data_IF_265790195908
#
_entry.id   IF_265790195908
#
_cell.length_a   1.000
_cell.length_b   1.000
_cell.length_c   1.000
_cell.angle_alpha   90.00
_cell.angle_beta   90.00
_cell.angle_gamma   90.00
#
_symmetry.space_group_name_H-M   'P 1'
#
loop_
_entity.id
_entity.type
_entity.pdbx_description
1 polymer ?
#
# COMPACT_ATOMS: atom_id res chain seq x y z
N UNK A 1 9.96 -10.09 -17.64
CA UNK A 1 9.72 -11.12 -17.06
C UNK A 1 10.64 -11.28 -16.04
N UNK A 2 10.90 -11.94 -15.02
CA UNK A 2 11.67 -12.03 -13.96
C UNK A 2 11.15 -13.37 -12.68
N UNK A 3 11.58 -14.14 -12.72
CA UNK A 3 11.64 -14.82 -11.12
C UNK A 3 11.89 -14.18 -9.77
N UNK A 4 11.45 -14.07 -8.91
CA UNK A 4 11.76 -13.79 -7.56
C UNK A 4 12.02 -14.80 -6.37
N UNK A 5 13.13 -14.87 -6.10
CA UNK A 5 13.44 -15.61 -4.94
C UNK A 5 13.63 -14.62 -3.75
N UNK A 6 13.36 -15.69 -2.44
CA UNK A 6 13.50 -14.62 -0.90
C UNK A 6 14.73 -15.43 -0.40
N UNK A 7 15.49 -15.30 0.53
CA UNK A 7 16.38 -15.99 1.11
C UNK A 7 16.30 -15.77 2.52
N UNK A 8 15.83 -16.76 3.00
CA UNK A 8 15.70 -16.56 4.73
C UNK A 8 17.19 -16.67 5.79
N UNK A 9 17.97 -17.21 4.92
CA UNK A 9 19.20 -17.26 5.92
C UNK A 9 20.72 -15.63 5.39
N UNK A 10 20.23 -15.18 4.17
CA UNK A 10 20.98 -14.17 3.78
C UNK A 10 20.02 -12.54 4.21
N UNK A 11 18.78 -12.50 3.70
CA UNK A 11 18.10 -11.72 4.45
C UNK A 11 18.33 -10.89 3.23
N UNK A 12 17.82 -11.53 1.64
CA UNK A 12 17.93 -10.84 0.41
C UNK A 12 16.73 -11.66 -0.46
N UNK A 13 16.30 -10.74 -1.43
CA UNK A 13 15.56 -10.36 -2.50
C UNK A 13 16.62 -11.51 -4.01
N UNK A 14 16.13 -11.59 -4.78
CA UNK A 14 16.66 -12.02 -5.96
C UNK A 14 15.98 -11.72 -7.16
N UNK A 15 16.43 -11.09 -7.88
CA UNK A 15 15.58 -11.10 -9.53
C UNK A 15 16.81 -11.70 -10.52
N UNK A 16 15.78 -12.86 -11.29
CA UNK A 16 16.68 -13.71 -12.28
C UNK A 16 15.59 -12.85 -13.59
N UNK A 17 16.14 -12.44 -14.28
CA UNK A 17 15.96 -12.47 -15.63
C UNK A 17 15.28 -13.34 -16.59
N UNK A 18 13.86 -13.80 -17.28
CA UNK A 18 13.55 -14.94 -17.73
C UNK A 18 13.75 -14.44 -19.53
N UNK A 19 14.26 -15.54 -20.06
CA UNK A 19 14.72 -14.94 -21.08
C UNK A 19 13.80 -16.21 -22.27
N UNK A 20 13.78 -15.98 -23.36
CA UNK A 20 13.49 -16.86 -24.41
C UNK A 20 13.25 -18.40 -24.52
N UNK A 21 12.16 -19.32 -24.07
CA UNK A 21 12.39 -20.64 -23.52
C UNK A 21 12.28 -20.46 -22.06
N UNK A 22 12.28 -19.52 -21.53
CA UNK A 22 12.56 -20.23 -19.77
C UNK A 22 13.73 -20.25 -19.18
N UNK A 23 14.86 -19.61 -19.89
CA UNK A 23 16.00 -19.54 -19.47
C UNK A 23 16.38 -18.50 -18.53
N UNK A 24 17.13 -19.20 -17.37
CA UNK A 24 17.62 -18.08 -16.07
C UNK A 24 18.60 -16.66 -16.34
N UNK A 25 18.30 -16.44 -16.34
CA UNK A 25 19.36 -15.34 -16.46
C UNK A 25 20.49 -15.30 -14.78
N UNK A 26 21.42 -14.02 -15.27
CA UNK A 26 21.96 -14.19 -13.96
C UNK A 26 21.20 -13.15 -13.15
N UNK A 27 20.88 -13.41 -11.44
CA UNK A 27 20.62 -12.84 -10.75
C UNK A 27 21.12 -11.31 -10.36
N UNK A 28 20.09 -10.27 -10.50
CA UNK A 28 20.61 -9.36 -9.61
C UNK A 28 19.89 -9.59 -7.82
N UNK A 29 20.80 -9.02 -7.20
CA UNK A 29 20.40 -8.99 -5.62
C UNK A 29 19.98 -7.54 -4.71
N UNK A 30 18.94 -7.60 -3.81
CA UNK A 30 19.02 -6.66 -2.68
C UNK A 30 18.97 -7.49 -1.26
N UNK A 31 20.08 -6.46 -0.59
CA UNK A 31 19.85 -7.26 0.34
C UNK A 31 20.04 -5.54 1.24
N UNK A 32 20.63 -6.04 2.97
CA UNK A 32 20.85 -4.82 3.76
C UNK A 32 22.03 -3.69 3.39
N UNK A 33 23.48 -4.52 2.63
CA UNK A 33 24.17 -3.67 2.32
C UNK A 33 23.60 -2.55 0.71
N UNK A 34 22.51 -2.96 0.54
CA UNK A 34 21.84 -1.94 -0.71
C UNK A 34 20.62 -0.92 0.06
N UNK A 35 20.26 -1.13 1.55
CA UNK A 35 19.34 -0.31 2.06
C UNK A 35 18.24 -1.50 2.33
N UNK A 36 18.00 -2.56 1.94
CA UNK A 36 16.89 -3.26 2.28
C UNK A 36 16.96 -3.87 3.75
N UNK A 37 16.18 -3.03 4.87
CA UNK A 37 16.01 -3.41 6.48
C UNK A 37 15.18 -4.68 6.54
N UNK A 38 15.19 -5.33 6.20
CA UNK A 38 14.92 -7.05 6.46
C UNK A 38 15.56 -8.28 7.23
N UNK A 39 14.87 -8.49 8.39
CA UNK A 39 15.06 -9.64 8.99
C UNK A 39 14.04 -10.97 8.45
N UNK A 40 14.30 -12.42 8.75
CA UNK A 40 13.78 -13.28 8.49
C UNK A 40 12.77 -12.96 7.31
N UNK A 41 13.04 -12.60 5.90
CA UNK A 41 11.60 -12.64 5.24
C UNK A 41 10.60 -13.55 4.99
N UNK A 42 9.79 -13.42 5.16
CA UNK A 42 8.23 -14.35 5.15
C UNK A 42 7.89 -14.37 4.38
N UNK A 43 7.45 -13.67 3.40
CA UNK A 43 6.26 -13.38 2.34
C UNK A 43 6.73 -12.46 1.20
N UNK A 44 6.33 -12.81 -0.16
CA UNK A 44 6.52 -11.42 -0.84
C UNK A 44 4.87 -11.44 -2.19
N UNK A 45 5.04 -10.63 -2.51
CA UNK A 45 3.56 -10.27 -3.66
C UNK A 45 4.32 -9.34 -4.69
N UNK A 46 4.55 -9.72 -5.65
CA UNK A 46 4.52 -8.68 -6.96
C UNK A 46 2.96 -8.25 -7.71
N UNK A 47 3.06 -6.81 -7.59
CA UNK A 47 2.05 -5.89 -8.34
C UNK A 47 2.19 -5.00 -9.31
N UNK A 48 1.66 -4.76 -9.76
CA UNK A 48 2.05 -3.66 -10.95
C UNK A 48 0.64 -2.15 -10.30
N UNK A 49 1.86 -1.07 -10.37
CA UNK A 49 0.96 -0.15 -10.23
C UNK A 49 1.43 1.04 -10.90
N UNK A 50 0.36 2.17 -11.57
CA UNK A 50 1.04 2.83 -12.21
C UNK A 50 1.94 2.77 -13.38
N UNK A 51 1.66 1.75 -14.48
CA UNK A 51 2.77 1.44 -14.89
C UNK A 51 4.50 0.77 -14.37
N UNK A 52 4.40 0.83 -12.97
CA UNK A 52 5.42 0.17 -12.44
C UNK A 52 5.33 -1.12 -11.70
N UNK A 53 6.80 -1.95 -11.84
CA UNK A 53 6.27 -3.12 -11.07
C UNK A 53 7.07 -2.90 -9.70
N UNK A 54 6.14 -3.79 -8.58
CA UNK A 54 6.53 -3.44 -7.61
C UNK A 54 6.45 -4.88 -6.42
N UNK A 55 7.28 -4.95 -6.05
CA UNK A 55 7.49 -6.22 -4.61
C UNK A 55 6.58 -5.70 -2.96
N UNK A 56 6.05 -6.48 -2.72
CA UNK A 56 5.61 -6.50 -1.32
C UNK A 56 6.08 -7.05 -0.24
N UNK A 57 7.33 -7.05 0.57
CA UNK A 57 7.69 -8.11 0.95
C UNK A 57 7.76 -7.88 2.49
N UNK A 58 7.24 -8.81 3.06
CA UNK A 58 7.11 -9.34 4.88
C UNK A 58 8.14 -9.98 5.00
N UNK A 59 8.57 -9.48 6.64
CA UNK A 59 9.75 -9.75 7.38
C UNK A 59 9.31 -10.03 8.68
N UNK A 60 9.63 -11.33 9.70
CA UNK A 60 8.57 -11.58 10.29
C UNK A 60 9.83 -11.05 11.46
N UNK A 61 11.23 -11.10 11.01
CA UNK A 61 12.32 -10.78 12.16
C UNK A 61 12.34 -9.06 12.68
N UNK A 62 11.93 -8.48 11.42
CA UNK A 62 12.22 -6.74 11.56
C UNK A 62 10.50 -6.68 11.50
N UNK A 63 9.66 -7.25 12.08
CA UNK A 63 8.16 -7.02 11.90
C UNK A 63 8.03 -5.75 10.56
N UNK A 64 8.08 -6.14 9.82
CA UNK A 64 8.45 -5.13 8.69
C UNK A 64 7.84 -5.27 7.35
N UNK A 65 6.98 -4.36 6.49
CA UNK A 65 6.86 -4.24 4.93
C UNK A 65 7.74 -3.67 4.53
N UNK A 66 8.31 -4.03 3.38
CA UNK A 66 9.30 -3.30 2.60
C UNK A 66 8.65 -3.33 0.82
N UNK A 67 8.53 -2.25 0.80
CA UNK A 67 8.28 -2.24 -1.01
C UNK A 67 9.60 -2.13 -1.60
N UNK A 68 9.48 -2.38 -3.00
CA UNK A 68 10.58 -2.42 -3.98
C UNK A 68 10.66 -2.36 -5.82
N UNK A 69 10.64 -1.44 -6.02
CA UNK A 69 10.72 -0.86 -7.16
C UNK A 69 11.20 -2.36 -7.93
N UNK A 70 11.26 -3.10 -8.69
CA UNK A 70 11.70 -3.66 -10.28
C UNK A 70 12.01 -2.93 -11.56
N UNK A 71 12.56 -2.19 -12.31
CA UNK A 71 12.72 -1.72 -13.42
C UNK A 71 12.69 -2.88 -14.20
N UNK A 72 12.59 -2.67 -15.58
CA UNK A 72 12.33 -2.90 -16.91
C UNK A 72 13.74 -4.11 -16.76
N UNK A 73 15.00 -3.64 -16.41
CA UNK A 73 16.45 -4.73 -16.43
C UNK A 73 16.69 -5.58 -14.95
N UNK A 74 15.06 -5.64 -14.01
CA UNK A 74 15.59 -6.23 -12.47
C UNK A 74 16.35 -5.50 -12.13
N UNK A 75 16.43 -4.41 -12.05
CA UNK A 75 17.34 -3.91 -11.27
C UNK A 75 15.88 -2.92 -10.13
N UNK A 76 16.52 -3.36 -8.72
CA UNK A 76 15.77 -3.14 -7.59
C UNK A 76 16.09 -1.92 -7.04
N UNK A 77 14.64 -0.78 -6.66
CA UNK A 77 15.33 -0.08 -5.91
C UNK A 77 14.14 -0.15 -4.25
N UNK A 78 14.71 0.18 -3.38
CA UNK A 78 13.35 0.07 -2.09
C UNK A 78 12.97 1.51 -2.24
N UNK A 79 11.75 1.27 -2.06
CA UNK A 79 10.61 2.91 -2.35
C UNK A 79 10.08 2.75 -1.10
N UNK A 80 10.15 2.15 -0.14
CA UNK A 80 9.23 2.29 1.04
C UNK A 80 9.31 1.26 2.63
N UNK A 81 9.60 1.39 3.64
CA UNK A 81 9.89 0.44 4.98
C UNK A 81 9.62 0.77 5.93
N UNK A 82 8.14 0.13 5.93
CA UNK A 82 7.13 0.36 7.21
C UNK A 82 7.21 -0.81 8.29
N UNK A 83 7.78 -0.32 9.01
CA UNK A 83 8.05 -1.24 10.81
C UNK A 83 6.52 -0.68 11.40
N UNK A 84 6.02 -2.22 11.67
CA UNK A 84 5.17 -2.48 12.51
C UNK A 84 5.41 -1.17 14.05
N UNK A 85 4.25 -0.97 14.46
CA UNK A 85 3.85 0.05 15.52
C UNK A 85 2.47 -0.59 16.22
N UNK A 86 2.69 0.11 17.27
CA UNK A 86 1.44 0.05 18.67
C UNK A 86 -0.25 0.52 18.17
N UNK A 87 0.39 1.19 16.40
CA UNK A 87 -1.10 1.33 15.85
C UNK A 87 -1.35 0.88 14.77
N UNK A 88 -0.49 -0.06 14.58
CA UNK A 88 -0.40 -1.09 13.26
C UNK A 88 -0.69 -2.85 14.34
N UNK A 89 -1.02 -4.03 12.76
CA UNK A 89 -1.39 -4.89 13.50
C UNK A 89 -1.01 -6.28 12.40
N UNK A 90 0.62 -6.29 12.11
CA UNK A 90 1.28 -6.45 11.70
C UNK A 90 2.92 -7.24 12.71
N UNK A 91 2.87 -6.84 13.26
CA UNK A 91 4.18 -7.33 14.28
C UNK A 91 4.21 -8.78 13.86
N UNK A 92 5.70 -9.55 13.96
CA UNK A 92 5.98 -10.47 13.23
C UNK A 92 5.54 -11.16 12.30
N UNK A 93 5.36 -10.03 11.32
CA UNK A 93 4.64 -10.80 9.92
C UNK A 93 5.22 -11.68 9.37
N UNK A 94 3.60 -12.40 9.15
CA UNK A 94 4.06 -13.90 8.45
C UNK A 94 3.25 -14.06 7.07
N UNK A 95 1.89 -13.10 7.02
CA UNK A 95 0.97 -13.43 5.77
C UNK A 95 0.84 -12.31 5.19
N UNK A 96 0.76 -12.19 3.70
CA UNK A 96 0.38 -11.31 3.39
C UNK A 96 -0.19 -11.37 2.17
N UNK A 97 -1.33 -10.38 1.57
CA UNK A 97 -2.25 -10.65 0.43
C UNK A 97 -2.38 -9.39 -0.26
N UNK A 98 -2.73 -9.74 -1.48
CA UNK A 98 -2.37 -8.20 -2.71
C UNK A 98 -3.98 -7.90 -3.07
N UNK A 99 -4.77 -7.52 -3.80
CA UNK A 99 -6.02 -7.25 -4.30
C UNK A 99 -5.97 -5.70 -5.20
N UNK A 100 -5.80 -6.17 -6.24
CA UNK A 100 -6.10 -4.72 -7.26
C UNK A 100 -7.46 -4.94 -7.67
N UNK A 101 -8.08 -3.44 -7.57
CA UNK A 101 -9.38 -2.33 -8.01
C UNK A 101 -9.33 -1.65 -8.43
N UNK A 102 -9.01 -1.81 -10.03
CA UNK A 102 -9.10 -0.43 -11.37
C UNK A 102 -7.53 -0.34 -10.72
N UNK A 103 -7.07 0.81 -10.61
CA UNK A 103 -5.92 1.35 -10.63
C UNK A 103 -5.36 0.92 -9.09
N UNK A 104 -5.94 0.99 -8.21
CA UNK A 104 -5.35 0.59 -6.42
C UNK A 104 -5.11 -0.27 -6.62
N UNK A 105 -3.88 -0.69 -5.56
CA UNK A 105 -3.51 -1.88 -4.86
C UNK A 105 -3.85 -1.85 -3.39
N UNK A 106 -4.38 -2.94 -3.03
CA UNK A 106 -4.45 -3.15 -1.98
C UNK A 106 -4.05 -4.10 -0.93
N UNK A 107 -3.15 -4.08 -0.01
CA UNK A 107 -2.18 -5.04 0.62
C UNK A 107 -2.62 -4.89 2.49
N UNK A 108 -2.98 -6.25 2.36
CA UNK A 108 -3.45 -7.42 3.61
C UNK A 108 -2.71 -7.78 4.32
N UNK A 109 -1.94 -7.38 5.12
CA UNK A 109 -0.70 -8.02 6.30
C UNK A 109 -1.70 -8.45 7.79
N UNK A 110 -0.96 -9.53 8.38
CA UNK A 110 -0.67 -10.07 9.59
C UNK A 110 -0.11 -11.24 9.95
N UNK A 111 0.63 -10.69 11.53
CA UNK A 111 1.14 -11.54 12.08
C UNK A 111 1.12 -11.68 13.53
N UNK A 112 1.66 -11.51 14.39
CA UNK A 112 1.67 -12.33 15.96
C UNK A 112 0.47 -10.94 16.77
N UNK A 113 0.36 -10.01 16.46
CA UNK A 113 -0.45 -8.86 17.32
C UNK A 113 -1.97 -9.55 17.38
N UNK A 114 -2.32 -9.98 17.06
CA UNK A 114 -3.92 -10.08 16.96
C UNK A 114 -4.57 -9.05 16.06
N UNK A 115 -4.73 -9.27 14.87
CA UNK A 115 -5.22 -8.55 13.65
C UNK A 115 -4.53 -8.13 12.56
N UNK A 116 -5.22 -7.82 11.19
CA UNK A 116 -4.73 -7.62 10.07
C UNK A 116 -5.15 -6.06 9.57
N UNK A 117 -3.83 -5.70 8.92
CA UNK A 117 -3.50 -4.35 8.75
C UNK A 117 -3.68 -4.30 6.94
N UNK A 118 -5.13 -3.19 6.60
CA UNK A 118 -5.31 -2.55 5.31
C UNK A 118 -4.46 -1.84 4.86
N UNK A 119 -3.81 -1.72 3.67
CA UNK A 119 -2.79 -0.89 3.10
C UNK A 119 -3.40 -0.25 2.07
N UNK A 120 -3.22 0.83 0.98
CA UNK A 120 -2.86 1.00 -0.38
C UNK A 120 -1.24 0.84 -0.72
N UNK A 121 -1.19 0.78 -1.85
CA UNK A 121 0.13 1.07 -2.47
C UNK A 121 -0.20 2.67 -3.09
N UNK A 122 0.63 3.38 -2.88
CA UNK A 122 0.77 4.55 -3.91
C UNK A 122 1.57 4.35 -4.83
N UNK A 123 1.28 5.27 -5.74
CA UNK A 123 2.05 5.48 -7.18
C UNK A 123 3.78 5.88 -7.26
N UNK A 124 4.30 5.93 -5.97
CA UNK A 124 5.70 6.44 -5.60
C UNK A 124 6.36 4.99 -5.13
N UNK A 125 5.83 4.16 -4.53
CA UNK A 125 5.83 2.63 -4.02
C UNK A 125 5.49 2.67 -2.31
N UNK A 126 5.06 3.65 -1.82
CA UNK A 126 4.95 3.42 -0.31
C UNK A 126 3.74 2.82 0.16
N UNK A 127 3.64 2.22 1.27
CA UNK A 127 2.49 1.97 1.73
C UNK A 127 1.53 3.05 2.51
N UNK A 128 0.39 3.56 1.90
CA UNK A 128 -0.37 4.18 2.77
C UNK A 128 -1.33 3.38 3.91
N UNK A 129 -1.56 3.42 5.51
CA UNK A 129 -2.07 2.75 6.07
C UNK A 129 -3.38 3.57 6.42
N UNK A 130 -4.79 2.21 5.97
CA UNK A 130 -6.01 2.40 5.60
C UNK A 130 -6.82 2.31 6.62
N UNK A 131 -6.11 1.15 7.58
CA UNK A 131 -6.70 0.84 9.00
C UNK A 131 -6.92 -0.57 9.21
N UNK A 132 -7.70 -1.39 10.17
CA UNK A 132 -6.61 -2.47 10.91
C UNK A 132 -8.08 -2.90 11.64
N UNK A 133 -8.14 -4.37 11.55
CA UNK A 133 -9.01 -5.26 12.12
C UNK A 133 -8.54 -5.92 13.37
N UNK A 134 -8.57 -5.70 14.76
CA UNK A 134 -8.29 -6.24 15.84
C UNK A 134 -8.99 -7.64 16.03
N UNK A 135 -8.08 -8.67 16.83
CA UNK A 135 -8.78 -9.78 16.64
C UNK A 135 -9.48 -9.32 17.96
N UNK A 136 -11.15 -9.89 17.60
CA UNK A 136 -12.09 -10.14 19.03
C UNK A 136 -12.74 -11.09 19.13
N UNK A 137 -13.69 -11.55 20.15
CA UNK A 137 -14.05 -12.72 21.05
C UNK A 137 -14.74 -13.37 19.55
N UNK A 138 -14.44 -14.68 18.83
CA UNK A 138 -14.88 -15.17 18.16
C UNK A 138 -14.51 -15.16 16.84
N UNK A 139 -13.57 -14.03 16.20
CA UNK A 139 -12.13 -14.14 15.36
C UNK A 139 -11.18 -14.75 15.59
N UNK A 140 -10.48 -15.97 14.79
CA UNK A 140 -9.39 -16.19 14.41
C UNK A 140 -8.42 -15.63 13.88
N UNK A 141 -8.20 -14.08 14.43
CA UNK A 141 -6.72 -13.39 14.17
C UNK A 141 -5.56 -13.28 14.77
N UNK A 142 -5.32 -14.41 16.06
CA UNK A 142 -4.63 -14.51 16.78
C UNK A 142 -3.53 -15.12 15.76
N UNK A 143 -2.24 -14.50 15.95
CA UNK A 143 -0.83 -15.06 14.96
C UNK A 143 -1.22 -15.17 13.66
N UNK A 144 -1.43 -14.55 12.91
CA UNK A 144 -2.13 -14.65 11.78
C UNK A 144 -1.10 -15.75 10.68
N UNK A 145 -1.07 -16.63 10.45
CA UNK A 145 -0.35 -17.69 9.48
C UNK A 145 -0.42 -17.45 8.09
N UNK A 146 -1.36 -17.67 7.49
CA UNK A 146 -2.18 -17.05 6.34
C UNK A 146 -3.48 -16.27 5.80
N UNK A 147 -3.21 -15.55 4.98
CA UNK A 147 -4.40 -15.01 4.21
C UNK A 147 -4.41 -14.70 2.92
N UNK A 148 -5.55 -15.06 2.44
CA UNK A 148 -5.73 -14.91 1.06
C UNK A 148 -7.01 -13.92 0.65
N UNK A 149 -7.09 -12.81 -0.25
CA UNK A 149 -7.61 -12.11 -0.55
C UNK A 149 -8.43 -11.38 -1.91
N UNK A 150 -9.68 -11.09 -2.46
CA UNK A 150 -10.12 -11.39 -3.80
C UNK A 150 -11.51 -10.08 -3.42
N UNK A 151 -11.14 -9.17 -4.63
CA UNK A 151 -12.60 -8.56 -5.24
C UNK A 151 -14.13 -9.25 -5.56
N UNK A 152 -14.78 -8.93 -5.38
CA UNK A 152 -16.06 -9.62 -5.47
C UNK A 152 -17.10 -8.58 -5.31
N UNK A 153 -17.92 -8.40 -6.55
CA UNK A 153 -19.03 -6.96 -6.17
C UNK A 153 -18.43 -5.53 -5.36
N UNK A 154 -17.20 -5.21 -5.69
CA UNK A 154 -17.02 -4.14 -5.25
C UNK A 154 -16.61 -4.20 -4.35
N UNK A 155 -16.56 -5.12 -3.11
CA UNK A 155 -16.02 -5.43 -2.36
C UNK A 155 -14.90 -6.07 -1.91
N UNK A 156 -14.17 -6.50 -0.84
CA UNK A 156 -12.61 -7.36 -1.04
C UNK A 156 -13.02 -7.91 -0.08
N UNK A 157 -13.08 -9.38 0.28
CA UNK A 157 -13.21 -10.48 0.94
C UNK A 157 -11.70 -11.02 1.15
N UNK A 158 -11.95 -11.07 2.34
CA UNK A 158 -10.61 -11.52 3.34
C UNK A 158 -10.27 -12.69 3.73
N UNK A 159 -9.90 -14.24 3.67
CA UNK A 159 -9.76 -14.95 4.48
C UNK A 159 -8.98 -15.11 5.25
N UNK A 160 -9.09 -15.05 6.50
CA UNK A 160 -7.63 -15.18 7.52
C UNK A 160 -7.53 -16.55 8.18
N UNK A 161 -6.59 -17.27 8.32
CA UNK A 161 -6.06 -18.49 9.35
C UNK A 161 -4.98 -17.87 10.01
N UNK A 162 -5.45 -18.02 11.40
CA UNK A 162 -4.25 -17.60 12.25
C UNK A 162 -4.08 -19.16 13.73
N UNK A 163 -3.84 -19.01 14.62
CA UNK A 163 -3.71 -19.88 15.73
C UNK A 163 -4.80 -20.61 16.13
N UNK A 164 -6.28 -19.59 16.18
CA UNK A 164 -7.05 -20.15 16.40
C UNK A 164 -8.00 -21.13 16.01
N UNK A 165 -8.84 -21.93 16.12
CA UNK A 165 -9.75 -22.96 15.05
C UNK A 165 -10.48 -22.32 14.06
N UNK A 166 -10.13 -22.28 12.61
CA UNK A 166 -11.07 -21.51 12.12
C UNK A 166 -10.42 -20.82 10.63
N UNK A 167 -11.14 -20.31 10.17
CA UNK A 167 -10.59 -19.29 9.08
C UNK A 167 -12.28 -18.29 9.48
N UNK A 168 -11.35 -16.68 9.63
CA UNK A 168 -12.28 -15.33 9.58
C UNK A 168 -12.23 -15.37 8.06
N UNK A 169 -13.49 -14.84 8.26
CA UNK A 169 -13.67 -13.85 6.76
C UNK A 169 -13.91 -12.64 7.06
N UNK A 170 -13.39 -12.08 6.45
CA UNK A 170 -13.84 -10.35 6.58
C UNK A 170 -14.24 -9.89 5.05
N UNK A 171 -14.85 -9.03 4.94
CA UNK A 171 -15.77 -8.05 3.80
C UNK A 171 -15.20 -6.41 4.53
N UNK A 172 -14.13 -5.83 3.07
CA UNK A 172 -14.24 -4.54 3.39
C UNK A 172 -14.51 -3.74 2.16
N UNK A 173 -16.27 -3.45 2.32
CA UNK A 173 -16.08 -2.28 1.40
C UNK A 173 -15.31 -1.33 1.17
N UNK A 174 -14.69 -0.95 -0.24
CA UNK A 174 -14.14 0.11 -0.81
C UNK A 174 -15.05 0.97 -1.13
N UNK A 175 -16.54 0.77 -1.48
CA UNK A 175 -17.12 1.59 -2.14
C UNK A 175 -16.71 1.31 -4.52
N UNK A 176 -17.41 2.19 -5.03
CA UNK A 176 -16.69 2.35 -6.03
C UNK A 176 -15.27 3.00 -6.24
N UNK A 177 -14.65 2.88 -7.01
CA UNK A 177 -13.25 2.95 -7.00
C UNK A 177 -13.05 3.56 -8.72
N UNK A 178 -12.99 4.64 -8.61
CA UNK A 178 -12.25 5.52 -10.05
C UNK A 178 -10.63 5.64 -10.40
N UNK A 179 -11.09 5.91 -11.83
CA UNK A 179 -9.25 5.36 -12.61
C UNK A 179 -8.58 6.56 -12.00
N UNK A 180 -7.26 6.08 -11.31
CA UNK A 180 -6.26 7.19 -10.76
C UNK A 180 -6.47 8.92 -11.53
N UNK A 181 -6.43 9.86 -11.16
CA UNK A 181 -5.94 10.56 -11.96
C UNK A 181 -4.54 11.49 -11.58
N UNK A 182 -4.11 12.33 -12.61
CA UNK A 182 -2.98 13.08 -11.85
C UNK A 182 -3.13 14.53 -12.88
N UNK A 183 -2.38 15.23 -12.16
CA UNK A 183 -2.39 16.86 -12.49
C UNK A 183 -1.53 16.86 -13.55
N UNK A 184 -1.76 18.37 -14.33
CA UNK A 184 -0.87 18.91 -15.32
C UNK A 184 0.61 19.36 -14.91
N UNK A 185 1.62 19.72 -15.36
CA UNK A 185 2.44 20.41 -15.43
C UNK A 185 2.74 21.85 -14.89
N UNK A 186 1.45 22.18 -15.05
CA UNK A 186 1.46 24.07 -14.68
C UNK A 186 -0.23 23.69 -13.32
N UNK A 187 0.07 24.87 -12.72
CA UNK A 187 -1.00 25.11 -11.58
C UNK A 187 -2.37 24.84 -12.59
N UNK A 188 -3.60 24.17 -11.85
CA UNK A 188 -4.78 23.36 -12.37
C UNK A 188 -5.74 23.22 -11.21
N UNK A 189 -6.52 22.73 -12.00
CA UNK A 189 -7.70 21.93 -11.17
C UNK A 189 -7.99 20.26 -11.54
N UNK A 190 -7.86 19.69 -10.58
CA UNK A 190 -7.77 18.22 -10.53
C UNK A 190 -9.23 18.13 -9.45
N UNK A 191 -10.45 17.71 -10.50
CA UNK A 191 -11.45 17.33 -9.83
C UNK A 191 -11.80 15.53 -10.08
N UNK A 192 -12.26 15.29 -8.79
CA UNK A 192 -12.62 13.74 -8.62
C UNK A 192 -13.97 13.51 -8.96
N UNK A 193 -14.51 12.68 -8.90
CA UNK A 193 -15.65 11.87 -8.89
C UNK A 193 -16.73 11.51 -7.94
N UNK A 194 -18.06 10.98 -7.95
CA UNK A 194 -18.94 10.47 -6.65
C UNK A 194 -18.28 9.03 -6.51
N UNK A 195 -17.01 8.81 -6.77
CA UNK A 195 -16.56 7.20 -6.30
C UNK A 195 -14.73 7.70 -5.43
N UNK A 196 -14.45 6.45 -4.57
CA UNK A 196 -13.37 6.83 -4.19
C UNK A 196 -12.09 7.27 -5.24
N UNK A 197 -11.54 8.37 -5.17
CA UNK A 197 -10.67 8.74 -6.21
C UNK A 197 -9.30 8.65 -5.83
N UNK A 198 -8.25 8.67 -6.78
CA UNK A 198 -6.83 8.43 -6.27
C UNK A 198 -6.21 10.15 -7.18
N UNK A 199 -5.91 11.03 -6.58
CA UNK A 199 -5.69 12.33 -7.55
C UNK A 199 -4.37 12.42 -6.59
N UNK A 200 -3.43 12.76 -7.98
CA UNK A 200 -2.56 13.23 -7.77
C UNK A 200 -1.74 14.95 -8.62
N UNK A 201 -1.48 15.92 -7.37
CA UNK A 201 -1.32 17.23 -8.12
C UNK A 201 -0.15 17.08 -8.71
N UNK A 202 1.04 16.51 -7.97
CA UNK A 202 2.79 16.41 -8.77
C UNK A 202 3.32 17.94 -8.35
N UNK A 203 4.07 18.58 -9.54
CA UNK A 203 4.35 19.59 -9.23
C UNK A 203 3.39 20.68 -9.99
N UNK A 204 3.58 21.88 -9.18
CA UNK A 204 3.07 23.20 -9.13
C UNK A 204 1.99 23.55 -8.02
N UNK A 205 1.12 24.32 -8.19
CA UNK A 205 0.37 24.88 -7.25
C UNK A 205 -1.17 24.02 -7.55
N UNK A 206 -1.89 23.47 -7.46
CA UNK A 206 -3.25 22.90 -7.91
C UNK A 206 -4.29 22.97 -6.57
N UNK A 207 -5.27 22.77 -7.13
CA UNK A 207 -6.36 22.51 -6.47
C UNK A 207 -7.16 21.41 -6.50
N UNK A 208 -6.90 20.72 -5.92
CA UNK A 208 -7.91 18.83 -5.97
C UNK A 208 -9.01 18.84 -4.82
N UNK A 209 -9.94 18.63 -5.81
CA UNK A 209 -11.53 18.11 -5.31
C UNK A 209 -11.69 17.06 -5.56
N UNK A 210 -11.77 15.98 -4.55
CA UNK A 210 -11.86 14.81 -4.12
C UNK A 210 -13.97 14.57 -4.98
N UNK A 211 -14.50 15.29 -4.30
CA UNK A 211 -15.99 14.96 -4.37
C UNK A 211 -16.53 13.89 -3.58
N UNK A 212 -17.54 13.50 -3.93
CA UNK A 212 -18.23 12.58 -2.88
C UNK A 212 -17.46 10.75 -3.05
N UNK A 213 -17.13 10.29 -1.98
CA UNK A 213 -16.60 8.93 -2.08
C UNK A 213 -15.42 8.91 -1.04
N UNK A 214 -14.49 8.10 -1.19
CA UNK A 214 -13.50 7.99 0.23
C UNK A 214 -12.00 7.80 -0.56
N UNK A 215 -11.80 9.16 -1.23
CA UNK A 215 -10.90 9.69 -1.84
C UNK A 215 -9.10 10.01 -1.11
N UNK A 216 -8.49 9.58 -2.21
CA UNK A 216 -6.99 10.29 -1.48
C UNK A 216 -6.35 11.26 -2.61
N UNK A 217 -6.14 12.13 -1.83
CA UNK A 217 -5.87 13.60 -2.53
C UNK A 217 -4.13 13.39 -2.17
N UNK A 218 -3.20 13.80 -2.84
CA UNK A 218 -1.42 13.36 -2.96
C UNK A 218 -1.34 14.98 -3.36
N UNK A 219 -0.71 16.10 -2.62
CA UNK A 219 -1.11 17.60 -3.11
C UNK A 219 0.21 17.53 -3.56
N UNK A 220 1.76 16.82 -3.78
CA UNK A 220 2.95 17.02 -4.61
C UNK A 220 3.65 17.91 -4.21
N UNK A 221 4.26 19.09 -5.16
CA UNK A 221 5.08 19.89 -4.55
C UNK A 221 4.49 20.82 -5.38
N UNK A 222 4.60 22.50 -4.60
CA UNK A 222 3.75 23.55 -4.65
C UNK A 222 2.80 23.76 -3.65
N UNK A 223 2.03 25.47 -3.43
CA UNK A 223 1.21 25.46 -2.54
C UNK A 223 -0.14 24.65 -2.99
N UNK A 224 -0.11 24.14 -2.52
CA UNK A 224 -1.54 23.20 -3.28
C UNK A 224 -2.72 23.29 -1.59
N UNK A 225 -4.18 23.24 -2.65
CA UNK A 225 -5.46 23.36 -1.91
C UNK A 225 -6.26 22.32 -2.14
N UNK A 226 -6.29 21.20 -0.97
CA UNK A 226 -6.66 20.24 -1.15
C UNK A 226 -8.71 19.79 -0.37
N UNK A 227 -9.63 19.51 -1.21
CA UNK A 227 -10.55 19.83 -0.87
C UNK A 227 -10.70 17.94 -0.78
N UNK A 228 -11.24 17.33 0.38
CA UNK A 228 -11.80 16.27 0.20
C UNK A 228 -13.22 15.64 -0.64
N UNK A 229 -14.00 16.67 0.16
CA UNK A 229 -15.59 16.57 0.22
C UNK A 229 -16.58 15.73 1.01
N UNK A 230 -17.38 14.68 0.27
CA UNK A 230 -17.97 13.85 1.06
C UNK A 230 -17.61 12.57 1.01
N UNK A 231 -17.37 12.05 2.43
CA UNK A 231 -16.90 10.80 2.75
C UNK A 231 -15.61 10.49 3.64
N UNK A 232 -14.98 9.64 3.60
CA UNK A 232 -13.85 9.21 4.40
C UNK A 232 -12.27 9.40 3.36
N UNK A 233 -12.15 10.55 3.33
CA UNK A 233 -11.06 10.88 2.41
C UNK A 233 -9.59 11.27 3.56
N UNK A 234 -8.64 11.00 3.02
CA UNK A 234 -7.48 10.80 2.98
C UNK A 234 -5.98 11.96 2.10
N UNK A 235 -6.21 12.80 2.84
CA UNK A 235 -4.46 14.01 2.73
C UNK A 235 -3.19 13.70 2.80
N UNK A 236 -3.15 13.79 1.33
CA UNK A 236 -1.05 12.93 1.51
C UNK A 236 -0.84 14.46 1.53
N UNK A 237 0.11 15.02 2.44
CA UNK A 237 0.99 16.58 2.52
C UNK A 237 2.86 15.89 2.27
N UNK A 238 3.27 16.65 1.37
CA UNK A 238 4.78 16.51 1.10
C UNK A 238 5.19 17.36 1.67
N UNK A 239 6.30 17.21 2.30
CA UNK A 239 7.37 18.14 2.96
C UNK A 239 8.55 18.65 1.90
N UNK A 240 8.07 19.57 0.87
CA UNK A 240 8.66 20.50 -0.21
C UNK A 240 8.74 21.75 0.36
N UNK A 241 8.58 22.15 1.94
CA UNK A 241 8.99 23.75 2.38
C UNK A 241 7.77 24.84 1.99
N UNK A 242 6.76 24.42 0.94
CA UNK A 242 5.68 25.42 0.39
C UNK A 242 4.64 24.74 1.42
N UNK A 243 3.33 25.58 1.37
CA UNK A 243 2.59 25.68 1.98
C UNK A 243 0.56 25.50 1.64
N UNK A 244 0.68 23.95 1.76
CA UNK A 244 -0.55 23.95 1.91
C UNK A 244 -1.84 24.27 2.58
N UNK A 245 -2.74 23.85 1.54
CA UNK A 245 -4.30 24.20 2.56
C UNK A 245 -5.07 23.32 2.31
N UNK A 246 -5.54 22.76 3.27
CA UNK A 246 -7.17 21.82 3.47
C UNK A 246 -8.13 22.65 3.42
N UNK A 247 -9.15 22.76 2.26
CA UNK A 247 -9.64 23.64 2.73
C UNK A 247 -11.39 23.34 3.47
N UNK A 248 -11.52 22.26 3.88
CA UNK A 248 -12.73 21.44 4.05
C UNK A 248 -12.30 20.73 5.36
N UNK A 249 -11.36 21.20 6.08
CA UNK A 249 -11.67 20.32 7.15
C UNK A 249 -12.62 20.56 8.47
N UNK A 250 -13.23 19.66 8.54
CA UNK A 250 -14.47 19.65 9.32
C UNK A 250 -13.77 19.93 10.88
N UNK A 251 -14.60 20.35 11.39
CA UNK A 251 -14.83 21.48 12.64
C UNK A 251 -14.94 19.92 13.90
N UNK A 252 -15.62 18.94 13.65
CA UNK A 252 -15.53 17.48 13.94
C UNK A 252 -15.02 16.67 13.07
N UNK A 253 -14.12 15.95 13.72
CA UNK A 253 -13.25 15.06 13.54
C UNK A 253 -14.07 13.79 13.20
N UNK A 254 -14.54 13.00 12.13
CA UNK A 254 -15.04 12.66 11.56
C UNK A 254 -14.17 11.55 10.59
N UNK A 255 -14.15 11.18 10.06
CA UNK A 255 -13.07 10.30 9.12
C UNK A 255 -12.31 10.83 8.17
N UNK A 256 -11.21 11.89 8.63
CA UNK A 256 -10.46 12.26 7.49
C UNK A 256 -9.19 12.04 8.24
N UNK A 257 -7.49 11.37 7.31
CA UNK A 257 -6.50 11.08 7.91
C UNK A 257 -5.59 11.74 7.14
N UNK A 258 -4.57 12.10 7.92
CA UNK A 258 -3.16 12.76 7.65
C UNK A 258 -2.23 11.84 7.21
N UNK A 259 -1.40 11.95 6.43
CA UNK A 259 -0.17 11.56 6.40
C UNK A 259 1.20 12.26 6.02
N UNK A 260 2.03 12.31 6.23
CA UNK A 260 3.08 13.33 6.21
C UNK A 260 4.37 12.50 5.44
N UNK A 261 4.77 12.86 4.62
CA UNK A 261 5.95 12.60 4.38
C UNK A 261 7.31 12.69 5.23
#
# INVERSE_FOLDING_TARGET
TFLVSLSLEADVIRTFPLGPGGAIGQPQALGVPQGLGIADPSAVRAVEMAGSSFLIVASTGSSSLSVVEVSATGSMRVTDHVVDTLDTRFAGVQALATVSAGDRVFVIAGGSDGGVQLMTLMPDGRLLLLGGQLDLPGLALDNVSAITARLVDGQIEVFVAGEGAGITRLTIDIGPVAPMQTAGPEDGLLTGTEAGDLLLGRDANDRIEGGDGADILIDGAGSDTLVGGAGADIHVLGQDGERDVIADFPDVVANHQFAVD
#
